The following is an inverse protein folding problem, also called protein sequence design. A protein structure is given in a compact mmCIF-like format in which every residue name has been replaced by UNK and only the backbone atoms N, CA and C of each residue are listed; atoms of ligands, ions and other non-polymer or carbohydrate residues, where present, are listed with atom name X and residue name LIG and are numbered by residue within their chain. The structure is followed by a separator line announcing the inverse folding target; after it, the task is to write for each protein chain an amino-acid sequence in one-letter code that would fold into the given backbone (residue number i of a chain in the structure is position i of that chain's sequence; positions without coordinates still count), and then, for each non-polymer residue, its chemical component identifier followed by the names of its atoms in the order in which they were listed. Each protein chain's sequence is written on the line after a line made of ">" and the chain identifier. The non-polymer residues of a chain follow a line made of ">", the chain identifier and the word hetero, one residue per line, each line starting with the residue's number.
data_IF_710370711719
#
_entry.id   IF_710370711719
#
_cell.length_a   1.000
_cell.length_b   1.000
_cell.length_c   1.000
_cell.angle_alpha   90.00
_cell.angle_beta   90.00
_cell.angle_gamma   90.00
#
_symmetry.space_group_name_H-M   'P 1'
#
loop_
_entity.id
_entity.type
_entity.pdbx_description
1 polymer ?
#
# COMPACT_ATOMS: atom_id res chain seq x y z
N UNK A 1 -17.89 -14.04 15.78
CA UNK A 1 -17.26 -13.26 15.50
C UNK A 1 -16.27 -14.20 14.02
N UNK A 2 -16.35 -13.52 13.10
CA UNK A 2 -15.07 -14.34 12.13
C UNK A 2 -13.84 -13.28 12.52
N UNK A 3 -12.48 -14.22 11.90
CA UNK A 3 -11.61 -13.18 11.85
C UNK A 3 -10.64 -13.65 10.66
N UNK A 4 -10.13 -13.19 10.15
CA UNK A 4 -9.27 -13.24 8.31
C UNK A 4 -7.74 -13.30 9.55
N UNK A 5 -6.99 -14.26 9.25
CA UNK A 5 -5.53 -13.81 9.02
C UNK A 5 -4.92 -14.40 7.96
N UNK A 6 -3.19 -14.22 7.71
CA UNK A 6 -2.52 -14.39 6.56
C UNK A 6 -1.51 -14.77 7.49
N UNK A 7 -1.31 -15.90 7.68
CA UNK A 7 0.66 -16.44 7.86
C UNK A 7 1.09 -16.27 6.78
N UNK A 8 0.58 -16.86 5.45
CA UNK A 8 1.40 -16.69 4.64
C UNK A 8 2.14 -15.13 4.30
N UNK A 9 1.57 -14.02 4.31
CA UNK A 9 2.07 -12.69 4.87
C UNK A 9 2.66 -11.83 5.09
N UNK A 10 2.18 -12.37 6.41
CA UNK A 10 3.39 -12.54 8.13
C UNK A 10 4.72 -12.91 7.35
N UNK A 11 4.65 -14.16 7.15
CA UNK A 11 6.25 -14.86 6.74
C UNK A 11 7.02 -13.96 5.63
N UNK A 12 6.01 -13.48 4.48
CA UNK A 12 6.59 -12.58 3.60
C UNK A 12 6.74 -11.14 4.11
N UNK A 13 6.37 -11.12 4.99
CA UNK A 13 6.60 -9.94 5.83
C UNK A 13 8.02 -9.85 6.22
N UNK A 14 8.20 -11.32 7.04
CA UNK A 14 9.45 -11.14 7.91
C UNK A 14 10.73 -11.70 6.82
N UNK A 15 10.85 -12.56 5.44
CA UNK A 15 11.19 -12.75 4.51
C UNK A 15 12.01 -11.05 3.87
N UNK A 16 10.73 -10.26 4.15
CA UNK A 16 11.38 -9.30 3.03
C UNK A 16 12.39 -8.29 4.08
N UNK A 17 12.04 -8.56 5.27
CA UNK A 17 12.60 -7.47 6.05
C UNK A 17 14.15 -7.90 6.13
N UNK A 18 14.37 -9.33 6.54
CA UNK A 18 15.45 -10.13 6.60
C UNK A 18 16.77 -10.01 5.79
N UNK A 19 16.11 -9.89 4.37
CA UNK A 19 16.75 -9.56 3.18
C UNK A 19 16.73 -8.14 3.19
N UNK A 20 16.51 -7.57 3.31
CA UNK A 20 16.53 -5.72 2.99
C UNK A 20 17.55 -5.22 4.03
N UNK A 21 17.70 -6.53 5.42
CA UNK A 21 18.34 -5.66 6.75
C UNK A 21 19.81 -6.56 6.51
N UNK A 22 19.53 -7.54 5.67
CA UNK A 22 21.32 -8.50 5.38
C UNK A 22 22.02 -7.47 3.88
N UNK A 23 21.56 -7.31 3.22
CA UNK A 23 21.73 -6.83 1.65
C UNK A 23 21.70 -4.91 1.80
N UNK A 24 20.75 -4.72 2.40
CA UNK A 24 20.63 -2.86 2.78
C UNK A 24 18.95 -2.99 1.63
N UNK A 25 18.54 -1.54 1.72
CA UNK A 25 17.88 -1.05 0.42
C UNK A 25 16.21 -0.93 1.46
N UNK A 26 15.26 -0.43 0.49
CA UNK A 26 13.66 -0.63 0.93
C UNK A 26 12.79 -1.82 0.84
N UNK A 27 11.78 -1.49 1.38
CA UNK A 27 10.67 -2.59 0.39
C UNK A 27 9.43 -1.32 0.80
N UNK A 28 8.11 -1.61 -0.61
CA UNK A 28 7.44 -0.56 -0.34
C UNK A 28 5.81 -1.42 -0.28
N UNK A 29 4.63 -1.17 0.21
CA UNK A 29 3.85 -2.20 -0.28
C UNK A 29 2.89 -1.35 -0.28
N UNK A 30 1.80 -1.64 -1.05
CA UNK A 30 0.35 -1.13 -1.90
C UNK A 30 -0.47 -1.78 -1.52
N UNK A 31 -1.53 -1.61 -0.82
CA UNK A 31 -2.38 -2.51 -1.42
C UNK A 31 -3.64 -1.66 -0.56
N UNK A 32 -5.36 -2.60 -0.41
CA UNK A 32 -6.23 -2.27 -0.26
C UNK A 32 -6.07 -3.00 0.90
N UNK A 33 -6.87 -2.14 1.98
CA UNK A 33 -6.59 -2.71 3.35
C UNK A 33 -6.66 -2.08 5.22
N UNK A 34 -6.45 -2.34 5.67
CA UNK A 34 -6.64 -1.65 7.12
C UNK A 34 -5.33 -1.91 8.33
N UNK A 35 -5.63 -0.86 9.13
CA UNK A 35 -4.78 -1.41 10.46
C UNK A 35 -5.03 -2.14 11.50
N UNK A 36 -6.05 -3.22 10.76
CA UNK A 36 -6.57 -4.23 11.75
C UNK A 36 -6.74 -5.06 11.07
N UNK A 37 -6.91 -6.46 11.69
CA UNK A 37 -7.83 -7.69 11.45
C UNK A 37 -8.68 -7.39 10.97
N UNK A 38 -9.64 -7.55 9.72
CA UNK A 38 -10.60 -7.78 9.30
C UNK A 38 -11.47 -9.14 9.63
N UNK A 39 -12.62 -9.11 9.43
CA UNK A 39 -13.47 -9.93 9.95
C UNK A 39 -14.31 -10.89 8.76
N UNK A 40 -14.51 -9.94 7.96
CA UNK A 40 -15.72 -10.58 6.74
C UNK A 40 -15.35 -9.18 5.58
N UNK A 41 -14.24 -9.54 4.84
CA UNK A 41 -13.82 -8.57 3.78
C UNK A 41 -13.14 -9.68 2.79
N UNK A 42 -13.29 -10.94 2.57
CA UNK A 42 -13.30 -11.87 1.81
C UNK A 42 -14.57 -11.80 0.90
N UNK A 43 -14.05 -11.57 -0.45
CA UNK A 43 -15.54 -11.06 -1.41
C UNK A 43 -14.64 -12.24 -2.61
N UNK A 44 -15.85 -12.64 -3.32
CA UNK A 44 -15.60 -12.71 -4.59
C UNK A 44 -15.74 -11.78 -5.93
N UNK A 45 -15.19 -12.07 -7.02
CA UNK A 45 -15.09 -10.97 -8.15
C UNK A 45 -15.32 -11.88 -9.46
N UNK A 46 -16.47 -11.48 -10.06
CA UNK A 46 -16.66 -12.20 -11.03
C UNK A 46 -17.70 -11.33 -12.51
N UNK A 47 -16.70 -10.95 -13.76
CA UNK A 47 -17.48 -9.90 -14.30
C UNK A 47 -17.22 -8.51 -13.88
N UNK A 48 -16.53 -7.98 -13.54
CA UNK A 48 -16.43 -6.99 -12.27
C UNK A 48 -17.53 -6.56 -11.37
N UNK A 49 -18.11 -7.88 -11.14
CA UNK A 49 -19.37 -8.18 -10.01
C UNK A 49 -19.10 -8.61 -9.02
N UNK A 50 -19.74 -8.26 -7.58
CA UNK A 50 -19.27 -8.90 -6.35
C UNK A 50 -20.36 -10.26 -6.39
N UNK A 51 -19.82 -11.28 -6.20
CA UNK A 51 -20.40 -12.90 -6.01
C UNK A 51 -19.83 -13.65 -4.71
N UNK A 52 -20.88 -14.32 -4.37
CA UNK A 52 -20.15 -15.25 -3.44
C UNK A 52 -18.87 -15.52 -3.34
N UNK A 53 -17.93 -16.17 -2.49
CA UNK A 53 -16.45 -16.08 -2.71
C UNK A 53 -16.52 -18.04 -2.71
N UNK A 54 -17.66 -18.58 -2.62
CA UNK A 54 -17.76 -20.00 -3.01
C UNK A 54 -18.95 -20.49 -4.33
N UNK A 55 -19.34 -19.67 -4.75
CA UNK A 55 -19.76 -19.84 -6.14
C UNK A 55 -18.62 -20.25 -6.97
N UNK A 56 -18.81 -21.11 -7.73
CA UNK A 56 -18.69 -21.70 -9.00
C UNK A 56 -16.93 -21.29 -8.75
N UNK A 57 -16.04 -22.50 -7.76
CA UNK A 57 -14.91 -22.94 -7.61
C UNK A 57 -13.91 -22.49 -8.61
N UNK A 58 -12.63 -21.81 -9.21
CA UNK A 58 -11.88 -21.72 -9.87
C UNK A 58 -12.41 -20.81 -11.03
N UNK A 59 -13.55 -19.96 -10.92
CA UNK A 59 -14.10 -19.44 -12.08
C UNK A 59 -14.43 -18.04 -11.14
N UNK A 60 -14.14 -17.87 -10.14
CA UNK A 60 -14.55 -16.39 -9.24
C UNK A 60 -12.77 -16.06 -9.14
N UNK A 61 -12.31 -14.63 -8.69
CA UNK A 61 -10.94 -14.11 -8.07
C UNK A 61 -12.00 -13.58 -6.96
N UNK A 62 -11.18 -14.44 -5.76
CA UNK A 62 -10.81 -14.15 -4.33
C UNK A 62 -10.22 -12.84 -4.05
N UNK A 63 -10.65 -12.08 -3.30
CA UNK A 63 -9.86 -10.76 -2.92
C UNK A 63 -10.39 -10.24 -1.22
N UNK A 64 -9.24 -10.10 -0.59
CA UNK A 64 -9.54 -9.55 0.73
C UNK A 64 -8.81 -8.24 1.22
N UNK A 65 -9.20 -7.85 2.03
CA UNK A 65 -7.98 -6.70 2.51
C UNK A 65 -6.90 -7.28 3.10
N UNK A 66 -6.01 -6.87 3.16
CA UNK A 66 -4.65 -6.80 3.78
C UNK A 66 -4.71 -5.85 5.03
N UNK A 67 -4.09 -7.05 6.02
CA UNK A 67 -3.80 -6.70 7.63
C UNK A 67 -2.81 -5.89 7.73
N UNK A 68 -2.05 -4.92 7.64
CA UNK A 68 -0.84 -4.13 7.64
C UNK A 68 -0.80 -4.23 9.00
N UNK A 69 -1.29 -4.57 10.13
CA UNK A 69 -1.07 -4.14 11.63
C UNK A 69 -0.37 -5.53 11.61
N UNK A 70 -0.85 -6.59 10.87
CA UNK A 70 0.01 -7.70 11.19
C UNK A 70 1.08 -8.42 10.43
N UNK A 71 0.88 -7.28 8.93
CA UNK A 71 2.55 -7.35 8.48
C UNK A 71 3.39 -6.59 8.98
N UNK A 72 3.26 -5.52 9.55
CA UNK A 72 3.82 -4.57 10.39
C UNK A 72 4.83 -5.18 11.92
N UNK A 73 3.59 -5.65 12.78
CA UNK A 73 4.06 -6.91 13.53
C UNK A 73 5.29 -7.90 13.71
N UNK A 74 4.56 -8.45 12.70
CA UNK A 74 5.31 -9.85 12.05
C UNK A 74 7.12 -9.13 11.87
N UNK A 75 7.18 -8.03 11.25
CA UNK A 75 8.58 -7.43 10.96
C UNK A 75 9.18 -7.24 11.60
N UNK A 76 8.57 -5.93 13.01
CA UNK A 76 9.16 -5.88 13.81
C UNK A 76 9.60 -7.18 15.16
N UNK A 77 8.36 -7.96 15.14
CA UNK A 77 8.97 -9.16 16.11
C UNK A 77 10.09 -9.77 16.15
N UNK A 78 10.50 -9.51 14.91
CA UNK A 78 12.29 -9.80 14.06
C UNK A 78 13.18 -8.98 14.91
N UNK A 79 12.61 -7.88 15.82
CA UNK A 79 13.86 -7.05 16.05
C UNK A 79 15.26 -6.83 15.50
N UNK A 80 15.36 -6.36 14.72
CA UNK A 80 16.73 -6.66 13.29
C UNK A 80 17.16 -5.03 14.15
N UNK A 81 17.93 -4.54 14.45
CA UNK A 81 18.96 -3.43 14.48
C UNK A 81 18.84 -2.87 12.81
N UNK A 82 18.54 -1.36 13.13
CA UNK A 82 18.85 -0.47 11.96
C UNK A 82 17.32 -0.96 10.82
N UNK A 83 16.20 -1.58 11.08
CA UNK A 83 15.60 -2.17 10.43
C UNK A 83 14.00 -1.30 10.77
N UNK A 84 13.70 -0.13 9.89
CA UNK A 84 12.20 0.75 10.52
C UNK A 84 10.99 0.53 9.43
N UNK A 85 10.17 0.32 10.10
CA UNK A 85 9.14 0.33 9.24
C UNK A 85 7.87 1.28 9.60
N UNK A 86 7.45 2.47 8.55
CA UNK A 86 7.04 3.14 8.43
C UNK A 86 5.59 2.57 7.68
N UNK A 87 3.98 3.75 7.95
CA UNK A 87 3.16 4.07 7.32
C UNK A 87 2.53 2.78 8.87
N UNK A 88 0.99 2.24 8.39
CA UNK A 88 0.64 2.88 7.69
C UNK A 88 -0.12 4.17 7.33
N UNK A 89 -0.23 4.90 5.72
CA UNK A 89 -0.81 5.57 5.42
C UNK A 89 -1.36 5.46 4.53
N UNK A 90 -2.65 6.60 3.72
CA UNK A 90 -3.18 6.79 2.98
C UNK A 90 -3.24 6.51 1.78
N UNK A 91 -3.59 6.08 0.71
CA UNK A 91 -2.51 6.09 -1.03
C UNK A 91 -2.89 7.93 -1.07
N UNK A 92 -3.93 8.33 -0.94
CA UNK A 92 -4.40 9.68 -1.08
C UNK A 92 -2.64 10.42 -0.59
N UNK A 93 -2.36 10.56 0.92
CA UNK A 93 -1.75 11.45 1.52
C UNK A 93 0.18 11.30 0.73
N UNK A 94 0.14 10.01 1.00
CA UNK A 94 1.24 9.57 0.23
C UNK A 94 1.35 9.93 -0.74
N UNK A 95 0.58 9.87 -2.11
CA UNK A 95 0.76 10.59 -3.63
C UNK A 95 0.91 12.01 -3.44
N UNK A 96 0.03 12.78 -2.80
CA UNK A 96 0.24 14.34 -1.87
C UNK A 96 1.46 14.35 -1.66
N UNK A 97 2.01 13.64 -0.47
CA UNK A 97 3.59 14.13 -0.18
C UNK A 97 4.60 13.47 -1.32
N UNK A 98 4.10 12.82 -2.26
CA UNK A 98 5.46 12.67 -3.13
C UNK A 98 5.20 13.45 -4.18
N UNK A 99 4.44 14.78 -4.41
CA UNK A 99 3.76 15.64 -4.66
C UNK A 99 3.31 15.37 -6.45
N UNK A 100 2.49 14.81 -6.04
CA UNK A 100 1.88 14.24 -7.07
C UNK A 100 0.58 15.06 -7.63
N UNK A 101 0.01 16.36 -6.61
CA UNK A 101 -0.11 17.59 -7.41
C UNK A 101 0.64 18.06 -8.67
N UNK A 102 1.93 18.54 -8.07
CA UNK A 102 2.79 19.59 -8.47
C UNK A 102 3.05 18.39 -10.05
N UNK A 103 2.50 17.10 -9.84
CA UNK A 103 3.07 16.48 -10.79
C UNK A 103 1.97 16.98 -12.50
N UNK A 104 0.62 16.30 -11.80
CA UNK A 104 -0.50 16.79 -12.18
C UNK A 104 -0.37 18.44 -13.22
N UNK A 105 -0.26 19.85 -11.98
CA UNK A 105 -0.31 20.95 -12.65
C UNK A 105 0.65 21.07 -14.29
N UNK A 106 2.01 20.02 -13.98
CA UNK A 106 3.03 20.53 -14.90
C UNK A 106 2.47 19.60 -16.14
N UNK A 107 1.37 18.44 -16.00
CA UNK A 107 0.93 17.62 -17.53
C UNK A 107 -0.05 18.42 -17.78
N UNK A 108 -1.04 19.44 -16.92
CA UNK A 108 -1.78 20.24 -17.05
C UNK A 108 -1.78 21.71 -17.98
N UNK A 109 -0.48 22.24 -17.69
CA UNK A 109 0.43 23.33 -18.28
C UNK A 109 1.13 23.10 -19.43
N UNK A 110 1.18 21.34 -20.04
CA UNK A 110 2.03 21.00 -21.11
C UNK A 110 1.57 21.77 -22.30
N UNK A 111 2.39 22.04 -23.83
CA UNK A 111 1.69 22.82 -24.60
C UNK A 111 0.96 22.04 -25.70
N UNK A 112 0.22 21.73 -26.16
CA UNK A 112 -0.61 21.12 -27.18
C UNK A 112 -1.38 20.09 -26.36
N UNK A 113 -1.70 19.90 -25.00
CA UNK A 113 -3.09 19.25 -24.23
C UNK A 113 -4.37 19.72 -24.58
N UNK A 114 -4.92 18.45 -24.69
CA UNK A 114 -6.14 18.90 -24.72
C UNK A 114 -7.19 18.80 -24.49
N UNK A 115 -8.44 19.12 -23.98
CA UNK A 115 -8.94 19.14 -22.97
C UNK A 115 -9.74 18.14 -22.67
N UNK A 116 -10.08 17.53 -23.52
CA UNK A 116 -10.02 15.80 -23.15
C UNK A 116 -9.07 14.82 -22.27
N UNK A 117 -7.68 15.26 -22.91
CA UNK A 117 -6.77 14.71 -22.32
C UNK A 117 -6.39 15.07 -20.95
N UNK A 118 -6.86 16.79 -20.59
CA UNK A 118 -6.65 17.46 -19.03
C UNK A 118 -7.84 16.86 -18.40
N UNK A 119 -9.06 16.63 -18.76
CA UNK A 119 -10.28 16.26 -18.01
C UNK A 119 -10.14 14.46 -17.49
N UNK A 120 -9.06 13.68 -18.30
CA UNK A 120 -8.60 12.35 -18.41
C UNK A 120 -7.98 12.50 -16.97
N UNK A 121 -6.64 13.15 -16.99
CA UNK A 121 -5.63 13.42 -15.80
C UNK A 121 -6.66 13.92 -14.95
N UNK A 122 -7.36 15.35 -14.49
CA UNK A 122 -8.41 15.04 -13.20
C UNK A 122 -8.80 13.97 -12.86
N UNK A 123 -9.37 13.19 -13.76
CA UNK A 123 -10.18 12.14 -13.12
C UNK A 123 -9.26 10.94 -12.33
N UNK A 124 -8.28 10.53 -12.98
CA UNK A 124 -7.14 9.78 -12.86
C UNK A 124 -6.53 10.48 -11.37
N UNK A 125 -6.28 11.96 -11.22
CA UNK A 125 -5.80 12.53 -9.46
C UNK A 125 -7.10 12.43 -8.69
N UNK A 126 -7.90 12.55 -8.70
CA UNK A 126 -9.19 11.96 -8.26
C UNK A 126 -9.19 10.62 -7.99
N UNK A 127 -9.67 10.02 -8.85
CA UNK A 127 -9.75 8.79 -8.44
C UNK A 127 -8.40 7.72 -7.16
N UNK A 128 -7.44 8.20 -7.63
CA UNK A 128 -6.39 8.12 -6.89
C UNK A 128 -5.86 8.39 -5.47
N UNK A 129 -6.67 9.92 -5.21
CA UNK A 129 -6.39 10.48 -4.38
C UNK A 129 -7.61 10.94 -2.96
N UNK A 130 -8.77 10.52 -3.52
CA UNK A 130 -9.52 10.99 -2.85
C UNK A 130 -10.25 10.03 -1.81
N UNK A 131 -10.87 10.34 -0.92
CA UNK A 131 -11.25 9.78 0.37
C UNK A 131 -12.05 8.58 0.08
N UNK A 132 -13.09 9.14 -0.74
CA UNK A 132 -14.44 8.50 -0.91
C UNK A 132 -13.81 7.21 -2.04
N UNK A 133 -12.94 7.43 -2.57
CA UNK A 133 -12.01 6.43 -3.53
C UNK A 133 -10.76 5.66 -3.00
N UNK A 134 -9.54 5.69 -3.98
CA UNK A 134 -8.75 4.93 -3.65
C UNK A 134 -7.97 5.29 -2.42
N UNK A 135 -7.64 6.49 -1.98
CA UNK A 135 -7.28 7.31 -1.66
C UNK A 135 -6.74 6.89 0.14
N UNK A 136 -7.84 6.32 0.30
CA UNK A 136 -8.16 6.09 1.49
C UNK A 136 -7.80 4.23 1.93
N UNK A 137 -8.69 3.66 0.59
CA UNK A 137 -9.14 2.47 0.52
C UNK A 137 -7.45 1.47 0.42
N UNK A 138 -7.01 2.41 -0.20
CA UNK A 138 -5.17 1.72 -0.84
C UNK A 138 -4.34 2.29 0.65
N UNK A 139 -4.02 1.59 1.05
CA UNK A 139 -2.86 2.04 2.26
C UNK A 139 -1.30 1.66 1.57
N UNK A 140 0.09 2.55 2.50
CA UNK A 140 1.17 2.63 1.67
C UNK A 140 1.80 1.98 3.17
N UNK A 141 2.77 1.26 3.39
CA UNK A 141 3.89 0.94 3.98
C UNK A 141 5.00 0.55 3.70
N UNK A 142 6.30 0.82 4.09
CA UNK A 142 6.93 1.04 3.71
C UNK A 142 8.68 0.24 4.73
N UNK A 143 9.16 -0.67 4.61
CA UNK A 143 10.32 -1.04 5.54
C UNK A 143 11.58 -0.71 5.00
N UNK A 144 12.59 0.37 5.46
CA UNK A 144 13.71 0.74 5.10
C UNK A 144 14.78 -0.01 6.52
N UNK A 145 15.88 -0.82 5.80
CA UNK A 145 16.98 -1.04 6.59
C UNK A 145 18.70 0.41 6.66
N UNK A 146 18.49 0.78 7.63
CA UNK A 146 19.50 1.99 7.63
C UNK A 146 21.20 0.87 8.06
N UNK A 147 22.19 1.59 7.42
CA UNK A 147 23.26 0.74 7.41
C UNK A 147 23.81 0.90 9.05
N UNK A 148 24.22 -0.33 9.70
CA UNK A 148 24.36 -0.12 10.90
C UNK A 148 26.17 0.54 11.11
N UNK A 149 26.01 1.94 11.89
CA UNK A 149 27.53 2.57 12.01
C UNK A 149 27.35 4.05 11.66
N UNK A 150 26.27 4.55 10.51
CA UNK A 150 26.46 5.50 10.29
C UNK A 150 25.69 6.89 10.89
N UNK A 151 25.65 7.96 11.14
CA UNK A 151 25.32 9.00 11.60
C UNK A 151 24.00 9.41 10.60
N UNK A 152 22.75 8.43 10.18
CA UNK A 152 21.94 9.00 9.80
C UNK A 152 20.32 9.61 10.49
N UNK A 153 20.19 10.35 9.94
CA UNK A 153 18.77 11.52 10.72
C UNK A 153 18.15 10.13 10.59
N UNK A 154 17.35 9.32 11.61
CA UNK A 154 15.75 8.28 11.71
C UNK A 154 14.72 9.34 10.89
N UNK A 155 14.53 10.11 9.47
CA UNK A 155 13.49 10.66 9.11
C UNK A 155 12.64 9.36 8.57
N UNK A 156 11.36 9.25 8.12
CA UNK A 156 10.95 8.99 7.26
C UNK A 156 11.49 8.80 6.30
N UNK A 157 11.13 7.82 4.97
CA UNK A 157 11.10 8.14 3.73
C UNK A 157 9.78 9.32 3.08
N UNK A 158 10.46 9.48 1.87
CA UNK A 158 9.39 10.43 1.50
C UNK A 158 8.00 9.48 1.24
N UNK A 159 6.68 10.50 1.61
CA UNK A 159 5.50 9.86 1.33
C UNK A 159 4.93 9.36 2.72
N UNK A 160 5.79 8.88 3.73
CA UNK A 160 5.64 8.92 5.65
C UNK A 160 5.86 9.45 6.11
#
# INVERSE_FOLDING_TARGET
>A
SRLEVCPAGCALSQDIALRISTHGGAALFIDYGKDRASGDSLRGIKHHQFVSPLQSPGRVDLSVDVDFASLKAAAEALKIDGLNVYGTVGQGDFLKQLGIETRLHALLTQPGITEEQAETLYLAYHRLTDEEEMGTVYRAMSMVSMPTGGEYEESPPAGF
#
